data_IF_693676250686
#
_entry.id   IF_693676250686
#
_cell.length_a   1.000
_cell.length_b   1.000
_cell.length_c   1.000
_cell.angle_alpha   90.00
_cell.angle_beta   90.00
_cell.angle_gamma   90.00
#
_symmetry.space_group_name_H-M   'P 1'
#
loop_
_entity.id
_entity.type
_entity.pdbx_description
1 polymer ?
#
# COMPACT_ATOMS: atom_id res chain seq x y z
N UNK A 1 -4.22 7.62 14.92
CA UNK A 1 -5.83 6.77 14.68
C UNK A 1 -7.22 7.54 13.99
N UNK A 2 -7.60 6.35 13.53
CA UNK A 2 -9.19 7.20 12.65
C UNK A 2 -10.32 6.27 13.88
N UNK A 3 -11.09 7.13 14.06
CA UNK A 3 -12.11 6.51 15.06
C UNK A 3 -13.55 6.10 14.65
N UNK A 4 -14.15 5.14 15.14
CA UNK A 4 -14.59 3.76 14.92
C UNK A 4 -15.98 4.04 13.91
N UNK A 5 -16.56 5.10 13.48
CA UNK A 5 -17.17 5.29 12.33
C UNK A 5 -16.38 5.32 11.07
N UNK A 6 -15.34 5.46 11.18
CA UNK A 6 -14.27 5.18 9.66
C UNK A 6 -14.53 4.23 9.56
N UNK A 7 -14.67 3.26 8.29
CA UNK A 7 -14.97 2.11 7.70
C UNK A 7 -13.78 1.75 6.92
N UNK A 8 -13.04 0.44 7.11
CA UNK A 8 -12.29 -0.19 6.38
C UNK A 8 -12.91 -1.54 5.23
N UNK A 9 -12.35 -2.04 4.39
CA UNK A 9 -12.60 -3.05 3.52
C UNK A 9 -12.72 -4.36 4.58
N UNK A 10 -12.07 -4.31 5.58
CA UNK A 10 -11.95 -5.37 6.42
C UNK A 10 -13.45 -5.34 7.58
N UNK A 11 -13.72 -4.64 7.62
CA UNK A 11 -15.16 -4.06 8.13
C UNK A 11 -16.50 -4.66 7.24
N UNK A 12 -16.12 -4.22 5.65
CA UNK A 12 -17.36 -4.55 4.73
C UNK A 12 -17.06 -5.98 4.78
N UNK A 13 -15.91 -6.73 4.49
CA UNK A 13 -15.97 -8.27 4.20
C UNK A 13 -15.99 -8.77 5.33
N UNK A 14 -16.30 -8.41 6.30
CA UNK A 14 -17.12 -9.16 8.00
C UNK A 14 -17.91 -9.34 7.82
N UNK A 15 -18.52 -7.87 7.54
CA UNK A 15 -20.41 -7.53 7.20
C UNK A 15 -20.89 -8.31 6.55
N UNK A 16 -20.54 -8.76 5.19
CA UNK A 16 -20.27 -9.46 4.10
C UNK A 16 -20.37 -11.04 4.02
N UNK A 17 -19.52 -11.67 5.49
CA UNK A 17 -19.12 -13.10 6.10
C UNK A 17 -18.03 -13.08 5.24
N UNK A 18 -17.54 -12.55 4.57
CA UNK A 18 -16.20 -12.65 3.57
C UNK A 18 -14.67 -12.75 4.23
N UNK A 19 -13.94 -13.89 4.16
CA UNK A 19 -12.79 -14.19 4.59
C UNK A 19 -11.65 -13.65 4.53
N UNK A 20 -11.18 -12.56 5.17
CA UNK A 20 -10.02 -12.08 4.82
C UNK A 20 -9.47 -12.08 6.02
N UNK A 21 -7.78 -11.50 5.55
CA UNK A 21 -6.19 -11.37 6.32
C UNK A 21 -5.66 -10.27 5.93
N UNK A 22 -4.58 -10.03 6.92
CA UNK A 22 -3.57 -9.50 6.64
C UNK A 22 -2.59 -9.84 7.22
N UNK A 23 -1.61 -9.73 5.71
CA UNK A 23 0.04 -10.73 6.30
C UNK A 23 1.27 -10.11 6.12
N UNK A 24 1.30 -9.41 7.66
CA UNK A 24 2.61 -8.54 7.65
C UNK A 24 3.70 -9.63 7.93
N UNK A 25 4.88 -9.11 7.03
CA UNK A 25 6.35 -9.58 7.22
C UNK A 25 6.74 -9.23 8.41
N UNK A 26 7.55 -10.37 9.51
CA UNK A 26 8.33 -9.82 10.54
C UNK A 26 7.40 -9.53 11.99
N UNK A 27 5.89 -9.01 11.66
CA UNK A 27 5.12 -8.60 12.71
C UNK A 27 5.21 -9.29 14.10
N UNK A 28 5.59 -9.02 14.90
CA UNK A 28 5.40 -9.67 16.31
C UNK A 28 6.76 -9.64 16.83
N UNK A 29 7.75 -10.37 16.14
CA UNK A 29 9.06 -10.81 16.15
C UNK A 29 9.94 -10.13 17.48
N UNK A 30 9.77 -8.43 17.65
CA UNK A 30 10.19 -8.06 18.72
C UNK A 30 8.90 -7.71 19.41
N UNK A 31 8.67 -8.81 21.00
CA UNK A 31 7.19 -8.79 21.71
C UNK A 31 7.76 -7.52 22.59
N UNK A 32 8.64 -6.88 22.75
CA UNK A 32 8.25 -5.67 23.42
C UNK A 32 7.95 -4.42 22.50
N UNK A 33 8.00 -4.12 21.59
CA UNK A 33 7.66 -3.33 20.72
C UNK A 33 6.51 -3.55 20.03
N UNK A 34 5.90 -4.09 19.71
CA UNK A 34 4.47 -4.43 18.81
C UNK A 34 3.77 -5.75 19.18
N UNK A 35 1.81 -5.95 19.40
CA UNK A 35 1.74 -7.09 19.26
C UNK A 35 1.70 -8.21 18.15
N UNK A 36 1.98 -9.66 18.53
CA UNK A 36 2.13 -10.97 16.90
C UNK A 36 1.07 -10.66 16.34
N UNK A 37 -0.27 -9.81 16.85
CA UNK A 37 -1.67 -9.95 15.81
C UNK A 37 -2.02 -7.99 15.82
N UNK A 38 -2.61 -8.01 14.86
CA UNK A 38 -3.07 -6.73 14.77
C UNK A 38 -1.67 -5.48 14.39
N UNK A 39 -0.47 -5.84 15.15
CA UNK A 39 0.60 -5.01 15.31
C UNK A 39 0.46 -3.85 16.02
N UNK A 40 -0.19 -3.54 16.77
CA UNK A 40 -0.23 -2.47 18.09
C UNK A 40 1.09 -1.88 18.64
N UNK A 41 1.34 -0.91 18.70
CA UNK A 41 2.48 -0.43 19.53
C UNK A 41 2.26 -0.75 20.92
N UNK A 42 3.64 -1.43 21.83
CA UNK A 42 3.69 -1.71 22.63
C UNK A 42 4.54 -0.52 23.66
N UNK A 43 4.22 -0.77 25.02
CA UNK A 43 4.95 0.16 25.85
C UNK A 43 5.26 -0.81 27.33
N UNK A 44 6.14 -0.85 28.08
CA UNK A 44 6.60 -0.88 29.30
C UNK A 44 6.77 0.42 30.05
N UNK A 45 6.16 -0.10 31.38
CA UNK A 45 5.58 1.41 32.16
C UNK A 45 5.73 0.55 33.63
N UNK A 46 6.84 0.71 34.00
CA UNK A 46 7.10 0.18 35.84
C UNK A 46 6.61 -1.21 35.64
N UNK A 47 7.19 -1.91 34.64
CA UNK A 47 7.61 -3.79 34.60
C UNK A 47 6.21 -4.17 33.79
N UNK A 48 5.43 -3.41 33.36
CA UNK A 48 4.11 -3.44 32.81
C UNK A 48 3.81 -3.30 31.37
N UNK A 49 4.07 -4.34 30.40
CA UNK A 49 3.94 -4.27 29.57
C UNK A 49 2.19 -3.65 28.67
N UNK A 50 2.42 -3.18 27.70
CA UNK A 50 0.47 -2.38 27.40
C UNK A 50 0.70 -1.97 26.13
N UNK A 51 -0.55 -2.03 25.15
CA UNK A 51 -0.63 -1.54 24.39
C UNK A 51 -0.62 0.01 23.82
N UNK A 52 -0.13 0.97 22.96
CA UNK A 52 0.15 2.13 23.15
C UNK A 52 -0.46 2.90 22.03
N UNK A 53 -1.83 3.18 21.89
CA UNK A 53 -2.19 4.15 20.41
C UNK A 53 -2.25 5.12 20.50
N UNK A 54 -2.11 6.04 19.26
CA UNK A 54 -2.09 7.44 19.37
C UNK A 54 -0.47 7.66 19.88
N UNK A 55 0.55 6.99 19.98
CA UNK A 55 1.64 7.33 19.98
C UNK A 55 2.43 7.48 18.82
N UNK A 56 4.08 7.92 18.99
CA UNK A 56 4.48 8.10 17.44
C UNK A 56 4.84 6.69 17.34
N UNK A 57 4.74 5.88 15.76
CA UNK A 57 5.64 5.08 15.28
C UNK A 57 6.83 5.20 14.92
N UNK A 58 7.10 4.02 15.80
CA UNK A 58 8.81 3.74 16.05
C UNK A 58 9.46 3.38 14.79
N UNK A 59 8.50 1.92 14.30
CA UNK A 59 9.01 1.29 12.91
C UNK A 59 9.33 2.41 11.49
N UNK A 60 9.57 3.37 11.55
CA UNK A 60 9.94 4.21 10.22
C UNK A 60 10.66 4.07 9.29
N UNK A 61 11.92 3.38 9.81
CA UNK A 61 12.82 2.75 9.30
C UNK A 61 13.70 1.30 10.00
N UNK A 62 14.44 0.47 9.08
CA UNK A 62 14.64 -0.78 9.58
C UNK A 62 15.41 -0.61 10.71
N UNK A 63 15.21 -1.21 11.59
CA UNK A 63 15.56 -1.41 12.79
C UNK A 63 16.96 -2.29 12.89
N UNK A 64 17.86 -2.39 14.13
CA UNK A 64 18.89 -3.00 14.17
C UNK A 64 18.57 -4.24 15.55
N UNK A 65 17.50 -4.84 15.44
CA UNK A 65 16.97 -6.29 16.49
C UNK A 65 17.55 -7.37 16.31
N UNK A 66 17.74 -8.18 16.86
CA UNK A 66 18.46 -9.33 17.89
C UNK A 66 17.16 -10.58 17.03
N UNK A 67 17.71 -10.92 16.00
CA UNK A 67 16.91 -12.06 15.00
C UNK A 67 15.97 -11.14 14.03
N UNK A 68 16.62 -10.09 13.61
CA UNK A 68 16.03 -8.99 12.52
C UNK A 68 14.52 -9.06 12.57
N UNK A 69 14.23 -8.26 13.12
CA UNK A 69 12.92 -7.57 13.24
C UNK A 69 12.84 -6.56 11.98
N UNK A 70 12.06 -6.08 10.51
CA UNK A 70 11.70 -5.17 10.19
C UNK A 70 10.35 -4.78 9.63
N UNK A 71 9.52 -5.15 10.71
CA UNK A 71 7.89 -4.96 10.36
C UNK A 71 7.67 -3.45 10.57
N UNK A 72 6.89 -3.08 9.80
CA UNK A 72 6.16 -1.61 9.99
C UNK A 72 5.04 -1.53 9.97
N UNK A 73 4.52 -0.17 11.02
CA UNK A 73 3.40 -0.27 11.27
C UNK A 73 2.69 0.65 10.32
N UNK A 74 3.16 1.46 9.78
CA UNK A 74 2.86 1.96 8.72
C UNK A 74 2.11 1.23 7.26
N UNK A 75 3.01 0.56 7.15
CA UNK A 75 2.40 -0.03 5.80
C UNK A 75 1.10 -1.78 6.41
N UNK A 76 0.68 -1.40 7.40
CA UNK A 76 -0.33 -2.17 8.13
C UNK A 76 -1.16 -1.19 8.11
N UNK A 77 -2.33 -0.95 6.79
CA UNK A 77 -3.31 -0.18 7.18
C UNK A 77 -4.53 0.12 8.47
N UNK A 78 -4.97 -1.58 8.49
CA UNK A 78 -5.62 -2.13 9.37
C UNK A 78 -5.46 -1.78 11.14
N UNK A 79 -3.99 -0.99 11.26
CA UNK A 79 -3.48 -1.24 12.51
C UNK A 79 -4.01 0.45 13.26
N UNK A 80 -4.62 1.40 12.48
CA UNK A 80 -5.07 2.48 12.24
C UNK A 80 -6.33 2.80 12.78
N UNK A 81 -7.45 1.40 12.91
CA UNK A 81 -8.88 2.17 12.70
C UNK A 81 -9.33 1.29 13.76
N UNK A 82 -9.76 2.21 14.82
CA UNK A 82 -10.45 2.09 15.93
C UNK A 82 -11.81 0.57 15.36
N UNK A 83 -12.37 0.57 14.27
CA UNK A 83 -13.74 0.04 13.90
C UNK A 83 -12.97 -1.35 13.82
N UNK A 84 -11.87 -1.75 13.49
CA UNK A 84 -11.28 -3.29 13.62
C UNK A 84 -10.27 -3.30 15.21
N UNK A 85 -9.87 -2.75 15.54
CA UNK A 85 -9.43 -2.65 17.12
C UNK A 85 -10.00 -2.88 18.15
N UNK A 86 -11.16 -2.11 18.41
CA UNK A 86 -12.07 -1.90 19.28
C UNK A 86 -13.21 -3.50 19.76
N UNK A 87 -13.35 -3.88 18.17
CA UNK A 87 -14.26 -5.06 18.38
C UNK A 87 -13.61 -6.20 18.03
N UNK A 88 -11.71 -6.05 17.79
CA UNK A 88 -11.04 -7.34 17.91
C UNK A 88 -11.16 -7.99 16.80
N UNK A 89 -11.06 -7.43 15.47
CA UNK A 89 -11.18 -7.89 14.54
C UNK A 89 -9.72 -7.73 13.69
N UNK A 90 -8.98 -7.13 14.24
CA UNK A 90 -7.52 -6.56 13.81
C UNK A 90 -7.01 -8.03 14.23
N UNK A 91 -7.43 -7.93 15.68
CA UNK A 91 -6.11 -9.00 16.33
C UNK A 91 -6.57 -10.70 16.02
N UNK A 92 -7.79 -11.07 15.29
CA UNK A 92 -8.24 -11.79 14.73
C UNK A 92 -7.42 -12.52 13.31
N UNK A 93 -7.51 -11.03 12.41
CA UNK A 93 -7.78 -11.42 10.88
C UNK A 93 -6.27 -10.44 10.28
N UNK A 94 -5.08 -9.87 10.99
CA UNK A 94 -4.04 -9.01 11.02
C UNK A 94 -2.91 -10.22 11.65
N UNK A 95 -1.79 -10.79 10.95
CA UNK A 95 -1.37 -12.11 11.34
C UNK A 95 0.17 -11.15 10.73
N UNK A 96 1.25 -12.25 11.34
CA UNK A 96 2.08 -12.31 10.77
C UNK A 96 2.40 -13.34 9.34
N UNK A 97 3.50 -12.49 8.58
CA UNK A 97 3.61 -13.23 7.02
C UNK A 97 3.71 -14.86 7.06
N UNK A 98 4.38 -15.40 8.09
CA UNK A 98 4.92 -16.72 8.20
C UNK A 98 3.30 -17.81 8.24
N UNK A 99 2.39 -17.03 8.52
CA UNK A 99 0.73 -17.89 8.30
C UNK A 99 0.08 -18.00 6.98
N UNK A 100 0.75 -17.69 6.33
CA UNK A 100 0.38 -17.28 4.47
C UNK A 100 0.19 -18.06 4.07
N UNK A 101 1.72 -19.24 4.03
CA UNK A 101 1.82 -20.67 3.14
C UNK A 101 0.57 -21.85 3.81
N UNK A 102 0.45 -21.79 4.87
CA UNK A 102 -0.58 -22.55 5.65
C UNK A 102 -1.76 -22.45 5.00
N UNK A 103 -2.18 -21.24 4.90
CA UNK A 103 -3.64 -20.36 4.29
C UNK A 103 -4.19 -20.56 3.05
N UNK A 104 -2.94 -20.67 2.02
CA UNK A 104 -3.06 -20.87 1.15
C UNK A 104 -3.15 -22.38 0.56
N UNK A 105 -3.00 -23.45 1.68
CA UNK A 105 -2.85 -24.73 1.63
C UNK A 105 -4.32 -25.35 1.37
N UNK A 106 -5.59 -24.76 1.35
CA UNK A 106 -6.57 -25.40 0.87
C UNK A 106 -7.62 -23.80 0.26
N UNK A 107 -8.49 -23.86 -0.54
CA UNK A 107 -9.29 -23.09 -0.82
C UNK A 107 -10.06 -22.69 0.49
N UNK A 108 -10.72 -23.35 1.14
CA UNK A 108 -11.35 -23.28 2.47
C UNK A 108 -10.62 -22.66 3.85
N UNK A 109 -9.43 -22.43 3.43
CA UNK A 109 -8.02 -21.96 4.46
C UNK A 109 -8.05 -20.60 3.83
N UNK A 110 -7.63 -20.25 2.53
CA UNK A 110 -7.75 -18.99 1.57
C UNK A 110 -8.38 -18.26 1.74
N UNK A 111 -8.58 -17.11 2.43
CA UNK A 111 -9.22 -15.81 2.67
C UNK A 111 -9.54 -15.13 0.84
N UNK A 112 -10.72 -15.02 1.15
CA UNK A 112 -11.12 -14.15 -0.08
C UNK A 112 -10.81 -12.86 -0.50
N UNK A 113 -10.34 -12.17 1.05
CA UNK A 113 -9.39 -10.62 0.16
C UNK A 113 -8.07 -11.36 1.79
N UNK A 114 -6.87 -10.97 0.86
CA UNK A 114 -5.14 -10.82 1.33
C UNK A 114 -4.78 -10.02 1.25
N UNK A 115 -4.63 -9.17 2.07
CA UNK A 115 -3.58 -7.98 1.73
C UNK A 115 -1.92 -8.51 2.45
N UNK A 116 -1.28 -8.02 1.79
CA UNK A 116 0.07 -8.64 2.14
C UNK A 116 1.38 -7.44 2.06
N UNK A 117 1.95 -7.45 2.94
CA UNK A 117 3.25 -6.23 2.96
C UNK A 117 4.69 -6.50 3.52
N UNK A 118 5.63 -6.68 2.49
CA UNK A 118 6.96 -7.40 3.04
C UNK A 118 7.22 -6.52 4.36
N UNK A 119 8.20 -6.90 4.35
CA UNK A 119 9.06 -6.28 5.90
C UNK A 119 10.48 -4.64 5.35
N UNK A 120 10.43 -3.85 5.87
CA UNK A 120 11.25 -3.09 5.39
C UNK A 120 13.07 -2.99 4.83
N UNK A 121 12.89 -4.66 4.65
CA UNK A 121 14.32 -5.23 4.04
C UNK A 121 13.47 -5.76 2.64
N UNK A 122 12.36 -6.07 2.33
CA UNK A 122 11.68 -6.41 1.55
C UNK A 122 10.77 -5.91 0.89
N UNK A 123 10.54 -4.60 0.81
CA UNK A 123 9.29 -3.43 0.45
C UNK A 123 9.98 -2.96 -0.81
N UNK A 124 11.40 -2.86 -1.11
CA UNK A 124 11.64 -2.47 -2.21
C UNK A 124 12.29 -0.68 -2.03
N UNK A 125 12.38 -0.69 -0.48
CA UNK A 125 12.41 1.13 -0.23
C UNK A 125 14.13 0.83 0.33
N UNK A 126 14.37 0.29 1.74
CA UNK A 126 15.54 0.31 2.32
C UNK A 126 16.73 -0.58 1.94
N UNK A 127 17.39 0.00 0.65
CA UNK A 127 18.64 -0.09 0.37
C UNK A 127 19.38 -0.33 -1.25
N UNK A 128 20.07 -1.42 -1.16
CA UNK A 128 20.65 -1.16 -2.86
C UNK A 128 20.88 -0.04 -3.77
N UNK A 129 21.80 0.97 -2.67
CA UNK A 129 21.81 2.60 -3.13
C UNK A 129 20.91 3.33 -2.60
N UNK A 130 19.85 3.68 -2.02
CA UNK A 130 19.06 4.22 -1.19
C UNK A 130 19.59 5.04 -0.32
N UNK A 131 19.22 5.89 0.62
CA UNK A 131 19.41 6.40 1.91
C UNK A 131 19.60 5.47 3.15
N UNK A 132 18.51 4.93 2.83
CA UNK A 132 17.91 4.34 4.19
C UNK A 132 18.56 2.73 3.92
N UNK A 133 19.15 2.08 4.55
CA UNK A 133 19.96 0.61 4.26
C UNK A 133 19.08 -0.38 5.46
N UNK A 134 18.61 -1.70 4.62
CA UNK A 134 18.15 -2.81 5.81
C UNK A 134 19.26 -3.04 6.89
N UNK A 135 18.42 -3.19 8.40
CA UNK A 135 19.22 -3.08 9.36
C UNK A 135 19.70 -4.19 10.08
N UNK A 136 19.08 -5.63 9.19
CA UNK A 136 19.42 -6.92 9.77
C UNK A 136 20.59 -7.61 9.52
N UNK A 137 21.43 -6.88 8.82
CA UNK A 137 22.70 -7.41 8.10
C UNK A 137 22.99 -8.50 7.37
N UNK A 138 21.56 -9.43 6.88
CA UNK A 138 21.77 -10.82 6.41
C UNK A 138 21.94 -10.63 4.98
N UNK A 139 21.52 -9.58 4.15
CA UNK A 139 20.21 -9.19 2.91
C UNK A 139 20.43 -8.26 2.32
N UNK A 140 20.94 -7.53 1.57
CA UNK A 140 20.29 -6.30 0.63
C UNK A 140 19.17 -6.18 0.98
N UNK A 141 18.60 -4.55 1.07
CA UNK A 141 17.43 -4.49 0.70
C UNK A 141 16.76 -3.80 -0.67
N UNK A 142 15.99 -2.70 -0.54
CA UNK A 142 15.74 -2.29 -2.48
C UNK A 142 15.29 -3.01 -2.79
N UNK A 143 14.81 -2.37 -4.32
CA UNK A 143 14.63 -3.57 -5.52
C UNK A 143 15.02 -4.65 -5.92
N UNK A 144 15.90 -5.36 -5.23
CA UNK A 144 16.70 -6.77 -5.30
C UNK A 144 15.72 -7.57 -4.63
N UNK A 145 15.33 -6.98 -3.28
CA UNK A 145 14.81 -7.88 -2.50
C UNK A 145 13.05 -8.18 -2.38
N UNK A 146 12.67 -7.18 -2.93
CA UNK A 146 11.21 -7.06 -3.56
C UNK A 146 11.43 -8.40 -4.97
N UNK A 147 11.85 -7.69 -5.38
CA UNK A 147 12.28 -8.86 -6.94
C UNK A 147 12.81 -10.41 -6.17
N UNK A 148 13.19 -10.62 -5.06
CA UNK A 148 13.62 -11.80 -4.60
C UNK A 148 12.38 -12.46 -3.97
N UNK A 149 11.87 -11.68 -2.79
CA UNK A 149 10.13 -11.73 -2.04
C UNK A 149 9.35 -12.53 -2.93
N UNK A 150 8.97 -11.46 -4.45
CA UNK A 150 8.10 -11.86 -5.76
C UNK A 150 8.28 -12.83 -6.21
N UNK A 151 9.43 -13.18 -6.51
CA UNK A 151 9.98 -14.35 -6.96
C UNK A 151 9.76 -15.82 -6.25
N UNK A 152 9.20 -16.00 -4.46
CA UNK A 152 8.69 -16.71 -3.89
C UNK A 152 7.58 -16.79 -3.88
N UNK A 153 6.87 -15.60 -3.46
CA UNK A 153 5.29 -15.51 -3.27
C UNK A 153 4.36 -15.63 -4.16
N UNK A 154 4.72 -15.02 -5.51
CA UNK A 154 3.99 -15.08 -6.25
C UNK A 154 3.91 -15.89 -6.76
N UNK A 155 5.14 -17.58 -6.92
CA UNK A 155 4.84 -18.37 -7.03
C UNK A 155 3.65 -19.45 -6.18
N UNK A 156 4.12 -18.91 -5.20
CA UNK A 156 3.31 -19.67 -3.70
C UNK A 156 1.88 -19.92 -4.04
N UNK A 157 1.44 -18.39 -4.84
CA UNK A 157 0.22 -18.09 -4.61
C UNK A 157 -0.61 -18.73 -5.55
N UNK A 158 0.02 -18.64 -7.11
CA UNK A 158 0.12 -18.86 -8.04
C UNK A 158 -0.04 -20.65 -8.29
N UNK A 159 0.21 -21.27 -7.18
CA UNK A 159 0.04 -22.98 -7.12
C UNK A 159 -1.16 -23.48 -6.05
N UNK A 160 -1.84 -22.07 -5.00
CA UNK A 160 -2.56 -22.42 -4.33
C UNK A 160 -3.87 -23.05 -4.88
N UNK A 161 -4.93 -23.37 -4.47
CA UNK A 161 -6.08 -23.83 -5.21
C UNK A 161 -6.77 -22.89 -5.52
N UNK A 162 -7.17 -21.89 -4.62
CA UNK A 162 -7.74 -20.96 -4.91
C UNK A 162 -7.38 -19.80 -6.12
N UNK A 163 -6.44 -19.82 -6.33
CA UNK A 163 -5.64 -18.86 -7.24
C UNK A 163 -6.08 -19.72 -8.58
N UNK A 164 -6.00 -21.22 -8.47
CA UNK A 164 -6.21 -21.38 -10.18
C UNK A 164 -7.93 -21.96 -10.18
N UNK A 165 -8.65 -21.03 -9.18
CA UNK A 165 -10.23 -21.04 -9.73
C UNK A 165 -10.44 -19.72 -9.87
N UNK A 166 -10.42 -18.86 -9.20
CA UNK A 166 -11.21 -17.85 -9.41
C UNK A 166 -10.03 -16.56 -9.53
N UNK A 167 -8.64 -16.65 -8.97
CA UNK A 167 -7.34 -16.14 -8.35
C UNK A 167 -7.26 -14.63 -9.49
N UNK A 168 -6.84 -13.58 -8.17
CA UNK A 168 -6.20 -12.08 -8.63
C UNK A 168 -5.38 -12.15 -8.19
N UNK A 169 -4.86 -11.63 -8.39
CA UNK A 169 -2.69 -10.97 -7.51
C UNK A 169 -2.76 -9.22 -7.96
N UNK A 170 -2.75 -8.45 -7.45
CA UNK A 170 -2.27 -6.84 -7.70
C UNK A 170 -1.20 -6.50 -6.90
N UNK A 171 -0.13 -6.44 -7.74
CA UNK A 171 1.55 -5.69 -6.95
C UNK A 171 1.18 -4.55 -7.23
N UNK A 172 1.57 -3.84 -6.34
CA UNK A 172 1.64 -2.24 -6.74
C UNK A 172 2.69 -1.66 -5.47
N UNK A 173 2.80 -0.71 -5.74
CA UNK A 173 3.36 0.03 -3.73
C UNK A 173 2.64 1.34 -4.37
N UNK A 174 2.88 1.56 -2.43
CA UNK A 174 2.03 2.95 -1.61
C UNK A 174 2.72 4.22 -2.16
N UNK A 175 3.84 4.32 -2.33
CA UNK A 175 4.29 5.81 -2.96
C UNK A 175 5.27 5.42 -4.22
N UNK A 176 5.96 6.52 -4.72
CA UNK A 176 6.63 6.33 -6.01
C UNK A 176 8.15 7.02 -5.65
N UNK A 177 9.29 7.04 -5.87
CA UNK A 177 10.44 7.34 -5.71
C UNK A 177 10.45 8.71 -5.50
N UNK A 178 11.04 9.10 -4.07
CA UNK A 178 11.29 10.49 -4.32
C UNK A 178 12.96 10.47 -4.77
N UNK A 179 13.17 12.14 -5.78
CA UNK A 179 15.28 12.28 -5.85
C UNK A 179 15.73 13.28 -4.92
N UNK A 180 16.49 12.98 -4.57
CA UNK A 180 17.35 14.34 -3.95
C UNK A 180 18.53 14.68 -5.16
N UNK A 181 18.60 15.62 -4.64
CA UNK A 181 20.14 16.80 -5.17
C UNK A 181 20.64 16.89 -4.28
N UNK A 182 21.70 16.11 -3.55
CA UNK A 182 22.69 16.80 -2.23
C UNK A 182 23.65 18.02 -2.83
N UNK A 183 23.75 18.19 -4.33
CA UNK A 183 24.17 19.60 -4.26
C UNK A 183 23.57 21.17 -4.23
N UNK A 184 22.15 21.15 -4.50
CA UNK A 184 21.23 21.88 -4.99
C UNK A 184 20.51 21.90 -3.35
N UNK A 185 20.81 20.91 -2.57
CA UNK A 185 19.92 20.70 -1.31
C UNK A 185 18.16 20.44 -1.56
N UNK A 186 17.97 19.90 -3.10
CA UNK A 186 16.70 19.61 -3.16
C UNK A 186 16.18 18.25 -3.52
N UNK A 187 14.90 18.06 -2.52
CA UNK A 187 14.00 17.37 -2.51
C UNK A 187 12.66 17.41 -4.08
N UNK A 188 12.95 16.70 -5.11
CA UNK A 188 12.35 16.52 -6.25
C UNK A 188 11.17 15.01 -5.88
N UNK A 189 9.55 14.94 -6.04
CA UNK A 189 9.04 14.41 -6.71
C UNK A 189 8.20 15.42 -7.85
N UNK A 190 7.62 13.89 -8.88
CA UNK A 190 7.47 14.43 -10.04
C UNK A 190 5.99 15.07 -9.49
N UNK A 191 5.22 14.83 -8.71
CA UNK A 191 3.71 14.66 -8.61
C UNK A 191 2.71 14.33 -9.30
N UNK A 192 3.08 13.18 -10.13
CA UNK A 192 2.11 12.86 -11.28
C UNK A 192 0.96 12.36 -10.65
N UNK A 193 -0.58 13.10 -10.70
CA UNK A 193 -1.41 12.38 -10.22
C UNK A 193 -2.92 12.20 -11.45
N UNK A 194 -3.23 11.83 -11.09
CA UNK A 194 -4.63 11.46 -12.32
C UNK A 194 -5.87 11.39 -11.28
N UNK A 195 -7.15 10.87 -12.48
CA UNK A 195 -7.59 10.04 -11.87
C UNK A 195 -9.07 10.87 -11.03
N UNK A 196 -8.86 12.76 -10.75
CA UNK A 196 -9.82 13.30 -10.21
C UNK A 196 -9.19 13.13 -8.84
N UNK A 197 -7.84 12.64 -8.51
CA UNK A 197 -7.37 12.03 -7.10
C UNK A 197 -7.51 13.07 -5.83
N UNK A 198 -8.33 13.37 -4.90
CA UNK A 198 -8.76 14.05 -3.90
C UNK A 198 -7.47 13.99 -2.61
N UNK A 199 -7.33 15.21 -1.77
CA UNK A 199 -6.48 15.45 -0.73
C UNK A 199 -6.85 14.11 0.21
N UNK A 200 -5.70 13.48 0.65
CA UNK A 200 -6.08 12.67 2.29
C UNK A 200 -6.85 12.97 3.46
N UNK A 201 -7.76 12.63 3.90
CA UNK A 201 -8.08 13.16 5.26
C UNK A 201 -7.55 13.93 6.23
N UNK A 202 -6.56 13.52 6.42
CA UNK A 202 -5.66 14.24 7.23
C UNK A 202 -4.20 14.72 6.98
N UNK A 203 -4.59 15.42 5.05
CA UNK A 203 -4.13 16.47 5.47
C UNK A 203 -4.76 17.52 5.29
N UNK A 204 -4.04 18.75 5.63
CA UNK A 204 -4.97 20.24 5.46
C UNK A 204 -5.39 20.62 4.11
N UNK A 205 -6.58 21.29 3.60
CA UNK A 205 -6.94 21.31 2.59
C UNK A 205 -5.94 22.63 1.91
N UNK A 206 -5.10 22.08 1.58
CA UNK A 206 -3.90 23.18 0.86
C UNK A 206 -4.23 24.22 0.61
N UNK A 207 -4.22 25.28 1.48
CA UNK A 207 -5.11 26.91 0.76
C UNK A 207 -5.49 27.27 -0.42
N UNK A 208 -4.63 27.01 -1.25
CA UNK A 208 -4.99 26.98 -3.01
C UNK A 208 -4.71 25.85 -3.83
N UNK A 209 -5.81 25.36 -4.35
CA UNK A 209 -5.57 24.48 -5.92
C UNK A 209 -4.48 24.69 -6.61
N UNK A 210 -3.08 23.67 -6.40
CA UNK A 210 -1.71 23.81 -6.76
C UNK A 210 -1.61 24.69 -5.61
N UNK A 211 -1.00 24.46 -4.08
CA UNK A 211 0.04 24.09 -3.62
C UNK A 211 1.41 22.85 -2.81
N UNK A 212 2.15 22.46 -4.55
CA UNK A 212 3.42 20.91 -4.00
C UNK A 212 4.23 21.10 -2.76
N UNK A 213 4.67 19.96 -1.92
CA UNK A 213 5.22 19.95 -0.91
C UNK A 213 7.04 19.85 -1.39
N UNK A 214 7.71 20.94 -2.42
CA UNK A 214 9.05 20.71 -2.68
C UNK A 214 9.65 21.59 -1.16
N UNK A 215 10.43 21.21 -0.46
CA UNK A 215 11.34 21.59 0.60
C UNK A 215 12.81 22.06 -0.40
N UNK A 216 12.84 23.29 -0.22
CA UNK A 216 14.19 23.60 -0.91
C UNK A 216 14.37 24.92 -0.01
N UNK A 217 15.80 25.28 -0.15
CA UNK A 217 16.28 26.33 0.50
C UNK A 217 16.95 27.11 -0.80
N UNK A 218 16.40 28.46 -0.96
CA UNK A 218 16.86 29.69 -1.92
C UNK A 218 17.87 30.28 -0.61
N UNK A 219 19.27 30.31 -2.01
CA UNK A 219 20.14 31.70 -1.53
C UNK A 219 20.63 32.59 -0.39
N UNK A 220 21.90 30.95 -0.03
CA UNK A 220 22.51 31.47 1.64
C UNK A 220 23.78 31.81 1.23
N UNK A 221 23.53 33.08 1.43
CA UNK A 221 24.55 33.98 1.23
C UNK A 221 25.04 33.74 3.06
N UNK A 222 26.04 33.60 3.67
CA UNK A 222 26.57 33.36 5.32
C UNK A 222 26.02 34.57 6.12
N UNK A 223 25.04 33.64 6.95
CA UNK A 223 24.05 34.57 7.82
C UNK A 223 22.78 35.12 7.31
N UNK A 224 22.50 34.71 6.75
CA UNK A 224 20.99 34.93 6.32
C UNK A 224 19.49 33.77 6.88
N UNK A 225 18.60 33.91 7.41
CA UNK A 225 18.11 32.53 7.76
C UNK A 225 17.84 32.19 6.59
N UNK A 226 17.20 30.87 6.57
CA UNK A 226 17.29 30.19 5.03
C UNK A 226 15.44 30.53 4.53
N UNK A 227 15.12 30.89 3.71
CA UNK A 227 13.91 31.15 2.70
C UNK A 227 13.36 29.31 2.36
N UNK A 228 12.31 29.11 2.92
CA UNK A 228 11.51 27.94 2.45
C UNK A 228 10.78 28.14 1.96
N UNK A 229 10.68 27.64 0.28
CA UNK A 229 9.54 27.78 -0.58
C UNK A 229 8.65 26.70 -0.94
N UNK A 230 7.51 26.24 -0.60
CA UNK A 230 6.92 25.21 -1.19
C UNK A 230 5.93 25.19 -2.39
N UNK A 231 6.50 24.59 -3.37
CA UNK A 231 5.65 24.85 -4.40
C UNK A 231 5.13 22.88 -4.70
N UNK A 232 4.03 22.53 -4.66
CA UNK A 232 2.40 21.28 -5.98
C UNK A 232 1.59 20.91 -7.71
N UNK A 233 1.67 19.65 -8.37
CA UNK A 233 1.25 19.19 -9.41
C UNK A 233 0.02 18.64 -8.92
N UNK A 234 -0.24 17.89 -7.97
CA UNK A 234 -1.20 17.68 -7.64
C UNK A 234 -1.75 16.71 -6.13
N UNK A 235 -2.61 15.77 -5.56
CA UNK A 235 -2.46 14.98 -4.73
C UNK A 235 -2.14 13.68 -5.12
N UNK A 236 -1.33 12.97 -3.82
CA UNK A 236 -0.82 10.98 -4.02
C UNK A 236 0.60 11.01 -3.83
N UNK A 237 1.03 9.96 -4.02
CA UNK A 237 2.51 9.45 -4.21
C UNK A 237 3.10 9.18 -5.51
N UNK A 238 3.06 10.30 -6.36
CA UNK A 238 3.87 10.19 -8.04
C UNK A 238 2.73 9.08 -8.44
N UNK A 239 3.26 8.33 -9.62
CA UNK A 239 3.27 7.39 -10.83
C UNK A 239 4.05 6.31 -9.99
N UNK A 240 3.50 5.34 -9.22
CA UNK A 240 3.57 4.05 -8.99
C UNK A 240 3.62 2.94 -9.91
N UNK A 241 4.20 2.01 -10.20
CA UNK A 241 3.51 0.56 -11.06
C UNK A 241 2.44 -0.67 -10.57
N UNK A 242 2.21 -0.57 -11.28
CA UNK A 242 1.16 -1.82 -11.23
C UNK A 242 1.06 -3.00 -11.88
N UNK A 243 1.08 -4.46 -11.46
CA UNK A 243 0.82 -5.46 -12.13
C UNK A 243 -0.61 -5.92 -11.90
N UNK A 244 -1.50 -6.70 -12.47
CA UNK A 244 -2.23 -7.78 -12.11
C UNK A 244 -1.97 -9.18 -13.29
N UNK A 245 -2.20 -10.06 -12.12
CA UNK A 245 -2.06 -11.66 -12.38
C UNK A 245 -3.11 -12.39 -12.10
N UNK A 246 -3.82 -12.96 -13.44
CA UNK A 246 -5.12 -14.12 -12.96
C UNK A 246 -5.48 -14.73 -14.03
N UNK A 247 -6.11 -16.63 -13.64
CA UNK A 247 -6.12 -16.98 -15.05
C UNK A 247 -7.17 -16.08 -15.96
N UNK A 248 -7.93 -14.67 -15.78
CA UNK A 248 -9.11 -14.61 -16.34
C UNK A 248 -8.48 -13.26 -17.26
N UNK A 249 -7.46 -12.69 -17.32
CA UNK A 249 -6.80 -11.54 -17.82
C UNK A 249 -6.00 -12.03 -18.91
N UNK A 250 -5.96 -11.64 -20.23
CA UNK A 250 -5.21 -11.92 -21.09
C UNK A 250 -3.99 -11.34 -20.99
N UNK A 251 -3.00 -12.58 -21.12
CA UNK A 251 -1.07 -12.18 -20.95
C UNK A 251 -0.72 -11.67 -22.08
N UNK A 252 -0.15 -10.24 -20.97
CA UNK A 252 0.78 -9.22 -22.06
C UNK A 252 0.07 -8.19 -22.44
N UNK A 253 -1.33 -8.04 -21.93
CA UNK A 253 -2.16 -6.70 -21.96
C UNK A 253 -1.57 -5.35 -21.02
N UNK A 254 -1.49 -4.26 -21.57
CA UNK A 254 -1.21 -3.21 -21.07
C UNK A 254 -2.36 -2.46 -21.06
N UNK A 255 -2.81 -1.92 -19.84
CA UNK A 255 -4.11 -1.06 -19.85
C UNK A 255 -3.35 0.33 -19.86
N UNK A 256 -3.88 1.29 -20.41
CA UNK A 256 -3.43 2.72 -20.49
C UNK A 256 -4.50 3.56 -19.90
N UNK A 257 -5.18 3.35 -19.28
CA UNK A 257 -6.44 3.72 -18.43
C UNK A 257 -5.53 4.71 -17.14
N UNK A 258 -6.02 5.17 -16.74
CA UNK A 258 -5.50 5.74 -15.45
C UNK A 258 -5.93 5.50 -14.24
N UNK A 259 -5.48 5.01 -12.90
CA UNK A 259 -5.87 4.12 -12.29
C UNK A 259 -5.10 5.35 -10.66
N UNK A 260 -5.62 4.89 -9.47
CA UNK A 260 -4.60 5.51 -8.68
C UNK A 260 -5.42 4.12 -6.95
N UNK A 261 -5.29 4.38 -5.92
CA UNK A 261 -5.22 3.33 -4.99
C UNK A 261 -6.51 3.42 -4.36
N UNK A 262 -7.91 4.59 -5.18
CA UNK A 262 -9.15 4.23 -4.69
C UNK A 262 -9.75 3.53 -6.15
N UNK A 263 -8.88 3.67 -7.17
CA UNK A 263 -9.46 2.49 -8.22
C UNK A 263 -9.01 1.02 -7.94
N UNK A 264 -7.99 0.84 -7.16
CA UNK A 264 -7.85 -0.81 -6.45
C UNK A 264 -8.80 -0.72 -5.90
N UNK A 265 -8.95 -0.28 -4.65
CA UNK A 265 -10.16 -0.43 -3.57
C UNK A 265 -11.49 -0.18 -4.39
N UNK A 266 -12.25 0.56 -5.37
CA UNK A 266 -12.91 0.35 -6.11
C UNK A 266 -13.20 -0.93 -6.93
N UNK A 267 -12.31 -1.57 -7.18
CA UNK A 267 -12.06 -2.69 -7.77
C UNK A 267 -12.26 -4.19 -6.88
N UNK A 268 -11.70 -4.47 -5.85
CA UNK A 268 -12.23 -5.11 -4.73
C UNK A 268 -13.09 -5.05 -4.36
N UNK A 269 -13.87 -3.57 -3.82
CA UNK A 269 -15.64 -3.71 -3.53
C UNK A 269 -16.40 -3.99 -4.71
N UNK A 270 -16.18 -3.94 -6.09
CA UNK A 270 -17.15 -4.04 -7.52
C UNK A 270 -17.17 -5.75 -7.12
N UNK A 271 -15.74 -6.82 -7.07
CA UNK A 271 -15.79 -7.39 -7.27
C UNK A 271 -16.60 -8.45 -6.53
N UNK A 272 -16.62 -8.08 -4.95
CA UNK A 272 -17.22 -8.60 -3.91
C UNK A 272 -18.80 -8.08 -3.42
N UNK A 273 -19.05 -7.08 -4.18
CA UNK A 273 -20.26 -6.34 -4.56
C UNK A 273 -20.63 -5.50 -3.12
N UNK A 274 -19.58 -4.98 -2.84
CA UNK A 274 -19.71 -4.18 -1.68
C UNK A 274 -20.00 -2.40 -1.84
N UNK A 275 -20.21 -1.67 -0.97
CA UNK A 275 -20.69 -0.23 -1.27
C UNK A 275 -19.09 0.35 -1.07
N UNK A 276 -18.73 1.55 -1.92
CA UNK A 276 -17.35 2.12 -2.15
C UNK A 276 -17.12 3.02 -0.68
N UNK A 277 -16.15 2.74 -0.13
CA UNK A 277 -15.13 3.44 0.83
C UNK A 277 -14.67 5.02 0.07
N UNK A 278 -15.08 5.88 0.87
CA UNK A 278 -13.80 6.97 1.10
C UNK A 278 -14.08 7.82 -0.57
N UNK A 279 -12.70 7.75 -1.19
CA UNK A 279 -12.73 8.22 -2.92
C UNK A 279 -13.31 7.04 -3.81
N UNK A 280 -13.45 5.77 -3.20
CA UNK A 280 -13.49 4.48 -4.45
C UNK A 280 -14.79 4.81 -4.36
N UNK A 281 -16.05 5.40 -4.43
CA UNK A 281 -17.50 6.16 -4.81
C UNK A 281 -17.32 7.13 -5.30
N UNK A 282 -16.38 7.59 -5.83
CA UNK A 282 -15.83 9.25 -6.65
C UNK A 282 -16.48 9.01 -7.43
N UNK A 283 -17.70 10.63 -7.95
CA UNK A 283 -17.95 10.53 -9.84
C UNK A 283 -16.82 10.63 -10.81
N UNK A 284 -16.68 9.59 -11.38
CA UNK A 284 -16.01 9.00 -12.67
C UNK A 284 -14.93 7.84 -12.32
N UNK A 285 -14.73 8.16 -11.17
CA UNK A 285 -13.19 6.53 -10.84
C UNK A 285 -13.85 5.44 -11.43
N UNK A 286 -12.91 4.89 -12.16
CA UNK A 286 -12.87 3.85 -12.79
C UNK A 286 -12.01 2.55 -12.15
N UNK A 287 -12.43 1.50 -11.53
CA UNK A 287 -11.72 -0.01 -11.30
C UNK A 287 -10.94 -0.01 -12.38
N UNK A 288 -9.86 -1.15 -12.29
CA UNK A 288 -8.81 -1.85 -12.99
C UNK A 288 -9.90 -2.32 -14.27
N UNK A 289 -10.77 -3.14 -13.79
CA UNK A 289 -11.15 -3.88 -15.12
C UNK A 289 -12.85 -2.46 -15.97
N UNK A 290 -12.87 -1.60 -15.55
CA UNK A 290 -13.66 -0.45 -16.38
C UNK A 290 -13.03 0.37 -17.14
N UNK A 291 -14.09 0.28 -18.18
CA UNK A 291 -13.55 0.35 -19.34
C UNK A 291 -13.95 2.06 -19.96
N UNK A 292 -12.61 2.57 -20.62
CA UNK A 292 -12.34 4.23 -21.15
C UNK A 292 -11.68 4.10 -22.39
N UNK A 293 -11.62 5.08 -23.11
CA UNK A 293 -11.50 5.69 -23.89
C UNK A 293 -10.09 6.51 -22.97
N UNK A 294 -8.15 6.05 -23.71
CA UNK A 294 -7.43 6.43 -23.18
C UNK A 294 -6.76 7.44 -24.45
N UNK A 295 -6.98 8.76 -23.87
CA UNK A 295 -5.93 10.03 -24.61
C UNK A 295 -4.61 9.29 -24.70
N UNK A 296 -3.67 8.55 -24.17
CA UNK A 296 -2.23 7.67 -24.05
C UNK A 296 -2.06 7.02 -25.75
N UNK A 297 -1.19 7.58 -26.62
CA UNK A 297 -1.48 6.82 -28.12
C UNK A 297 0.37 5.71 -28.18
N UNK A 298 -0.68 5.02 -27.69
CA UNK A 298 0.18 3.45 -27.71
C UNK A 298 0.66 3.28 -29.41
N UNK A 299 1.62 2.59 -29.49
CA UNK A 299 2.04 1.90 -31.11
C UNK A 299 0.91 1.31 -31.83
N UNK A 300 1.46 0.97 -32.92
CA UNK A 300 0.57 0.19 -34.37
C UNK A 300 0.15 -1.04 -33.60
N UNK A 301 0.07 -1.72 -32.23
CA UNK A 301 -0.50 -2.93 -32.37
C UNK A 301 -1.84 -2.82 -31.06
N UNK A 302 -2.70 -3.09 -31.79
CA UNK A 302 -4.65 -3.16 -31.39
C UNK A 302 -4.84 -4.28 -30.42
N UNK A 303 -4.53 -4.06 -28.95
CA UNK A 303 -4.29 -5.46 -28.14
C UNK A 303 -4.90 -5.31 -26.79
N UNK A 304 -5.48 -4.70 -26.67
CA UNK A 304 -6.13 -3.75 -24.78
C UNK A 304 -7.36 -4.54 -24.96
N UNK A 305 -7.43 -5.20 -24.38
CA UNK A 305 -8.95 -6.06 -23.57
C UNK A 305 -9.97 -5.08 -23.16
N UNK A 306 -9.78 -4.31 -23.09
CA UNK A 306 -11.35 -3.02 -22.05
C UNK A 306 -11.27 -2.23 -23.03
N UNK A 307 -11.02 -1.97 -24.24
CA UNK A 307 -10.79 -0.79 -25.18
C UNK A 307 -12.15 -0.42 -25.69
N UNK A 308 -13.30 -1.03 -25.53
CA UNK A 308 -14.92 -1.08 -26.13
C UNK A 308 -15.65 -0.93 -25.29
N UNK A 309 -16.04 0.74 -24.84
CA UNK A 309 -16.74 0.50 -24.39
C UNK A 309 -18.71 0.67 -25.19
N UNK A 310 -18.31 -0.24 -26.08
CA UNK A 310 -20.40 -0.19 -26.56
C UNK A 310 -20.99 -0.55 -25.18
N UNK A 311 -21.50 1.09 -25.02
CA UNK A 311 -22.94 0.30 -24.33
C UNK A 311 -23.88 0.00 -25.46
N UNK A 312 -24.34 -1.00 -24.55
CA UNK A 312 -25.60 -1.65 -24.90
C UNK A 312 -26.97 -1.37 -24.92
N UNK A 313 -27.50 -0.54 -25.87
CA UNK A 313 -28.33 -0.14 -25.97
C UNK A 313 -30.13 -0.66 -25.99
N UNK A 314 -30.34 -1.40 -25.21
CA UNK A 314 -31.83 -2.06 -24.86
C UNK A 314 -32.36 -1.29 -23.72
#
# INVERSE_FOLDING_TARGET
MYPPQIKTIGDQLTAARLSWKGYMEDMGKNPAREQATCGQPLITVNGVTKVALNQVDGTQAAEAFPGGDQYAARHNPFVYFHSLIDSGQCARHVVNFNQFQQDLAHESTTPHFSFITPNLCHDGHDGNGTTTKCKNTVEPGGLVSIDAFLKQTVPLIMNSPAYKEDGLIIVTFDEGGLTFDGANSQITAEGISCCGQQPGPNIEPLLVPGQPLKLGFENIPRGTPPNFFTTTTGFGGDRIGGVLLSPFLKPGTVSNVPFNHYSMLKTVEDIFGLDHLGYAGQPGLQGFFGCTNSDIRVGWDDDDQFRHCQRDRD
#
